data_IF_210691876530
#
_entry.id   IF_210691876530
#
_cell.length_a   1.000
_cell.length_b   1.000
_cell.length_c   1.000
_cell.angle_alpha   90.00
_cell.angle_beta   90.00
_cell.angle_gamma   90.00
#
_symmetry.space_group_name_H-M   'P 1'
#
loop_
_entity.id
_entity.type
_entity.pdbx_description
1 polymer ?
#
# COMPACT_ATOMS: atom_id res chain seq x y z
N UNK A 1 -18.38 9.15 11.14
CA UNK A 1 -18.00 10.02 10.98
C UNK A 1 -17.76 10.92 9.89
N UNK A 2 -18.48 11.41 8.88
CA UNK A 2 -18.16 11.96 7.48
C UNK A 2 -17.07 13.50 6.84
N UNK A 3 -15.98 13.10 7.24
CA UNK A 3 -15.07 14.43 7.21
C UNK A 3 -14.86 15.10 5.56
N UNK A 4 -16.14 15.71 5.21
CA UNK A 4 -15.80 16.32 3.83
C UNK A 4 -15.11 17.72 3.86
N UNK A 5 -14.05 17.71 3.93
CA UNK A 5 -13.38 18.68 4.42
C UNK A 5 -12.60 19.29 2.70
N UNK A 6 -12.83 18.47 1.68
CA UNK A 6 -12.76 18.94 0.34
C UNK A 6 -13.52 18.05 -0.69
N UNK A 7 -14.83 18.01 -0.25
CA UNK A 7 -15.95 17.89 -1.33
C UNK A 7 -15.77 16.46 -2.07
N UNK A 8 -14.90 15.37 -1.05
CA UNK A 8 -14.73 14.51 -2.06
C UNK A 8 -15.60 13.45 -1.46
N UNK A 9 -15.94 12.31 -1.84
CA UNK A 9 -17.28 11.10 -1.92
C UNK A 9 -16.74 10.62 -0.42
N UNK A 10 -15.16 10.32 -0.24
CA UNK A 10 -14.64 9.33 0.56
C UNK A 10 -13.03 9.99 0.88
N UNK A 11 -12.67 9.89 1.93
CA UNK A 11 -11.51 9.97 2.45
C UNK A 11 -10.14 9.11 1.37
N UNK A 12 -9.50 9.73 1.08
CA UNK A 12 -8.50 9.20 -0.29
C UNK A 12 -6.44 9.33 0.95
N UNK A 13 -7.36 9.87 2.27
CA UNK A 13 -6.22 9.38 3.32
C UNK A 13 -6.47 8.20 4.34
N UNK A 14 -7.52 7.71 4.01
CA UNK A 14 -7.65 6.74 5.19
C UNK A 14 -6.79 5.49 4.81
N UNK A 15 -6.06 4.79 5.90
CA UNK A 15 -5.55 4.08 5.73
C UNK A 15 -6.19 3.36 5.48
N UNK A 16 -7.25 1.99 5.48
CA UNK A 16 -7.97 1.36 5.08
C UNK A 16 -8.26 1.44 3.64
N UNK A 17 -7.88 2.25 2.75
CA UNK A 17 -8.26 2.17 1.38
C UNK A 17 -8.36 0.72 0.71
N UNK A 18 -9.23 0.30 -0.60
CA UNK A 18 -9.18 -0.35 -0.81
C UNK A 18 -7.75 -0.44 -2.08
N UNK A 19 -7.37 -1.48 -2.59
CA UNK A 19 -5.80 -1.52 -3.61
C UNK A 19 -6.39 -1.15 -4.53
N UNK A 20 -7.94 -1.47 -5.25
CA UNK A 20 -8.55 -0.63 -6.25
C UNK A 20 -8.47 0.84 -6.56
N UNK A 21 -8.42 1.62 -5.53
CA UNK A 21 -7.91 3.05 -6.08
C UNK A 21 -6.50 3.13 -5.69
N UNK A 22 -5.42 1.81 -6.07
CA UNK A 22 -4.03 2.36 -5.89
C UNK A 22 -3.75 2.45 -7.45
N UNK A 23 -3.09 3.57 -7.56
CA UNK A 23 -2.88 4.40 -8.66
C UNK A 23 -1.50 3.34 -9.34
N UNK A 24 -1.86 2.68 -10.63
CA UNK A 24 -1.01 1.63 -10.92
C UNK A 24 0.23 2.35 -11.99
N UNK A 25 0.93 2.87 -11.28
CA UNK A 25 2.11 3.41 -11.55
C UNK A 25 3.44 2.43 -11.36
N UNK A 26 4.16 2.83 -12.92
CA UNK A 26 5.19 2.21 -13.21
C UNK A 26 6.10 1.51 -11.46
N UNK A 27 6.30 2.38 -10.93
CA UNK A 27 6.89 2.74 -9.33
C UNK A 27 6.29 1.68 -8.29
N UNK A 28 4.99 1.97 -8.82
CA UNK A 28 3.89 1.24 -7.55
C UNK A 28 4.12 -0.18 -8.28
N UNK A 29 4.28 -0.66 -9.66
CA UNK A 29 4.43 -1.93 -9.67
C UNK A 29 5.86 -2.23 -9.20
N UNK A 30 6.79 -2.19 -9.40
CA UNK A 30 8.06 -2.48 -8.95
C UNK A 30 8.53 -2.77 -8.01
N UNK A 31 7.40 -1.54 -6.68
CA UNK A 31 7.81 -2.24 -5.58
C UNK A 31 7.28 -3.59 -5.12
N UNK A 32 6.28 -3.61 -5.26
CA UNK A 32 5.31 -4.41 -5.28
C UNK A 32 5.90 -5.59 -5.47
N UNK A 33 6.67 -5.99 -6.99
CA UNK A 33 7.53 -7.37 -7.23
C UNK A 33 8.69 -7.63 -5.72
N UNK A 34 9.23 -6.54 -5.74
CA UNK A 34 10.44 -6.19 -4.61
C UNK A 34 9.78 -7.31 -3.24
N UNK A 35 8.62 -6.31 -3.25
CA UNK A 35 7.92 -6.73 -1.64
C UNK A 35 7.62 -8.31 -1.38
N UNK A 36 7.28 -8.59 -3.10
CA UNK A 36 6.69 -10.23 -3.54
C UNK A 36 7.87 -10.97 -3.29
N UNK A 37 9.39 -10.75 -3.52
CA UNK A 37 11.00 -10.94 -3.22
C UNK A 37 11.08 -11.18 -1.99
N UNK A 38 11.11 -9.45 -1.30
CA UNK A 38 11.04 -9.79 0.39
C UNK A 38 10.11 -10.63 0.96
N UNK A 39 9.46 -11.24 0.85
CA UNK A 39 8.62 -11.65 1.47
C UNK A 39 8.61 -13.25 1.82
N UNK A 40 9.30 -13.99 -0.15
CA UNK A 40 10.13 -15.14 -0.36
C UNK A 40 11.57 -15.40 0.61
N UNK A 41 12.59 -14.45 0.29
CA UNK A 41 13.30 -14.60 0.69
C UNK A 41 13.58 -14.38 2.31
N UNK A 42 12.56 -13.64 3.00
CA UNK A 42 12.55 -14.14 4.75
C UNK A 42 13.62 -12.59 5.31
N UNK A 43 13.89 -11.69 4.08
CA UNK A 43 15.24 -10.44 4.52
C UNK A 43 14.64 -9.15 4.90
N UNK A 44 15.62 -8.25 5.00
CA UNK A 44 15.31 -6.60 5.18
C UNK A 44 14.96 -6.01 3.89
N UNK A 45 14.26 -5.21 3.63
CA UNK A 45 14.10 -4.72 2.82
C UNK A 45 14.00 -3.13 2.92
N UNK A 46 14.56 -2.32 2.16
CA UNK A 46 15.10 -0.81 2.98
C UNK A 46 14.28 -0.01 1.57
N UNK A 47 13.19 0.59 1.55
CA UNK A 47 12.86 1.44 0.36
C UNK A 47 12.56 3.28 0.81
N UNK A 48 13.51 3.54 0.01
CA UNK A 48 14.01 5.14 0.06
C UNK A 48 13.58 5.56 -1.14
N UNK A 49 12.67 7.20 -0.92
CA UNK A 49 11.72 7.84 -1.99
C UNK A 49 11.29 9.18 -1.06
N UNK A 50 11.48 10.71 -2.12
CA UNK A 50 10.82 11.69 -1.62
C UNK A 50 9.76 11.25 -0.98
N UNK A 51 9.06 12.32 -0.04
CA UNK A 51 7.54 12.35 0.67
C UNK A 51 6.85 13.05 -0.04
N UNK A 52 5.73 11.67 0.08
CA UNK A 52 4.29 11.68 -0.86
C UNK A 52 5.10 10.69 -1.63
N UNK A 53 5.61 10.10 -1.68
CA UNK A 53 5.86 8.48 -3.42
C UNK A 53 4.88 7.84 -2.76
N UNK A 54 4.14 7.81 -2.18
CA UNK A 54 3.39 6.50 -1.39
C UNK A 54 3.84 5.20 -0.75
N UNK A 55 5.28 5.44 -0.40
CA UNK A 55 5.91 4.24 0.80
C UNK A 55 5.07 3.54 1.44
N UNK A 56 4.23 4.54 2.33
CA UNK A 56 3.55 3.95 3.16
C UNK A 56 2.61 3.52 2.76
N UNK A 57 1.84 3.58 2.19
CA UNK A 57 1.14 3.19 0.88
C UNK A 57 1.06 1.82 0.61
N UNK A 58 1.95 1.66 0.27
CA UNK A 58 2.47 0.61 -0.94
C UNK A 58 2.86 -0.92 0.30
N UNK A 59 3.17 -0.07 1.80
CA UNK A 59 3.70 -1.36 2.78
C UNK A 59 2.00 -1.68 3.17
N UNK A 60 1.29 -0.43 3.38
CA UNK A 60 -0.42 -1.09 3.99
C UNK A 60 -0.96 -2.15 3.13
N UNK A 61 -0.96 -1.84 1.97
CA UNK A 61 -1.92 -2.47 0.63
C UNK A 61 -1.30 -3.89 0.69
N UNK A 62 0.04 -3.92 0.95
CA UNK A 62 0.16 -5.44 0.49
C UNK A 62 0.63 -6.36 1.81
N UNK A 63 0.91 -5.78 3.31
CA UNK A 63 1.41 -6.59 3.70
C UNK A 63 0.00 -6.69 4.22
N UNK A 64 -0.72 -5.46 5.25
CA UNK A 64 -1.84 -5.69 6.21
C UNK A 64 -3.19 -6.55 5.59
N UNK A 65 -3.01 -6.67 4.00
CA UNK A 65 -3.96 -7.74 3.65
C UNK A 65 -3.55 -8.80 3.63
N UNK A 66 -2.23 -9.57 3.41
CA UNK A 66 -1.54 -10.61 2.91
C UNK A 66 -1.69 -11.44 4.40
N UNK A 67 -1.90 -10.89 5.55
CA UNK A 67 -2.20 -11.43 6.62
C UNK A 67 -3.82 -11.86 7.07
N UNK A 68 -4.55 -11.35 6.20
CA UNK A 68 -5.86 -12.28 6.19
C UNK A 68 -6.28 -12.99 4.91
N UNK A 69 -5.58 -13.84 4.91
CA UNK A 69 -5.75 -15.11 4.53
C UNK A 69 -5.20 -16.17 5.26
N UNK A 70 -6.95 -16.85 5.82
CA UNK A 70 -6.88 -17.78 7.07
C UNK A 70 -5.94 -18.87 7.23
N UNK A 71 -5.70 -18.94 7.99
CA UNK A 71 -4.85 -20.57 7.83
C UNK A 71 -5.61 -21.69 8.05
N UNK A 72 -5.20 -22.06 6.98
CA UNK A 72 -5.93 -23.21 6.47
C UNK A 72 -7.65 -22.99 5.57
#
# INVERSE_FOLDING_TARGET
MFKSFYGLTFNPFDKSLPESHAFGSRDFKQMLSRLDYLKNTRGIGLFTAPPGMGKTFVIITHFCKSDIHPIK
#
